data_IF_707777089540
#
_entry.id   IF_707777089540
#
_cell.length_a   1.000
_cell.length_b   1.000
_cell.length_c   1.000
_cell.angle_alpha   90.00
_cell.angle_beta   90.00
_cell.angle_gamma   90.00
#
_symmetry.space_group_name_H-M   'P 1'
#
loop_
_entity.id
_entity.type
_entity.pdbx_description
1 polymer ?
#
# COMPACT_ATOMS: atom_id res chain seq x y z
N UNK A 1 -0.89 1.59 -7.84
CA UNK A 1 -1.02 1.95 -6.79
C UNK A 1 -1.55 3.70 -6.96
N UNK A 2 -0.49 4.27 -7.51
CA UNK A 2 -1.10 5.49 -8.28
C UNK A 2 -2.66 5.56 -8.84
N UNK A 3 -2.77 4.66 -10.36
CA UNK A 3 -4.08 4.71 -10.59
C UNK A 3 -5.06 4.65 -9.81
N UNK A 4 -5.37 3.34 -9.10
CA UNK A 4 -6.15 3.38 -7.84
C UNK A 4 -6.88 4.63 -6.72
N UNK A 5 -5.57 5.42 -6.60
CA UNK A 5 -5.66 6.59 -5.67
C UNK A 5 -6.42 7.25 -6.84
N UNK A 6 -5.88 7.89 -8.18
CA UNK A 6 -6.14 8.46 -9.20
C UNK A 6 -8.44 8.29 -9.23
N UNK A 7 -8.51 6.95 -9.33
CA UNK A 7 -9.33 6.84 -9.90
C UNK A 7 -10.84 7.01 -8.16
N UNK A 8 -10.25 6.63 -7.11
CA UNK A 8 -11.17 6.40 -5.83
C UNK A 8 -10.74 8.36 -5.39
N UNK A 9 -10.25 8.68 -6.04
CA UNK A 9 -10.18 10.53 -5.66
C UNK A 9 -11.02 11.54 -6.95
N UNK A 10 -11.39 10.33 -7.80
CA UNK A 10 -12.36 11.09 -8.95
C UNK A 10 -13.60 10.66 -8.76
N UNK A 11 -13.64 9.78 -8.03
CA UNK A 11 -14.84 9.08 -7.73
C UNK A 11 -15.28 9.60 -6.85
N UNK A 12 -14.69 10.19 -5.55
CA UNK A 12 -14.92 10.86 -4.10
C UNK A 12 -15.53 12.36 -4.63
N UNK A 13 -14.67 12.96 -5.67
CA UNK A 13 -15.23 14.14 -6.13
C UNK A 13 -16.38 14.08 -6.82
N UNK A 14 -16.43 13.33 -7.58
CA UNK A 14 -17.79 12.96 -8.44
C UNK A 14 -18.99 12.72 -7.81
N UNK A 15 -18.82 11.51 -6.38
CA UNK A 15 -20.18 11.84 -6.17
C UNK A 15 -20.58 12.87 -5.11
N UNK A 16 -19.16 14.10 -4.54
CA UNK A 16 -19.79 14.99 -3.84
C UNK A 16 -20.66 16.22 -4.79
N UNK A 17 -20.00 16.11 -6.10
CA UNK A 17 -20.17 16.70 -6.51
C UNK A 17 -22.02 16.88 -7.25
N UNK A 18 -22.42 15.22 -7.50
CA UNK A 18 -23.85 14.88 -7.27
C UNK A 18 -24.05 14.82 -6.33
N UNK A 19 -23.98 15.14 -4.59
CA UNK A 19 -24.88 14.37 -3.90
C UNK A 19 -25.07 16.79 -3.49
N UNK A 20 -24.14 17.19 -3.92
CA UNK A 20 -24.35 18.63 -4.16
C UNK A 20 -25.51 19.07 -4.26
N UNK A 21 -25.46 18.35 -6.04
CA UNK A 21 -26.38 18.98 -7.15
C UNK A 21 -27.67 18.30 -6.94
N UNK A 22 -27.90 16.98 -6.52
CA UNK A 22 -29.06 16.26 -6.40
C UNK A 22 -28.60 15.74 -4.81
N UNK A 23 -29.20 16.17 -3.81
CA UNK A 23 -28.85 15.57 -2.69
C UNK A 23 -30.32 14.58 -2.71
N UNK A 24 -29.78 13.49 -2.64
CA UNK A 24 -30.85 12.17 -2.61
C UNK A 24 -29.51 11.00 -1.66
N UNK A 25 -30.27 9.77 -1.54
CA UNK A 25 -29.92 8.65 -0.35
C UNK A 25 -28.61 8.40 -1.48
N UNK A 26 -28.97 8.25 -3.09
CA UNK A 26 -27.98 7.44 -3.50
C UNK A 26 -26.42 7.74 -3.46
N UNK A 27 -26.81 9.18 -3.83
CA UNK A 27 -25.01 9.53 -3.92
C UNK A 27 -24.55 10.15 -2.35
N UNK A 28 -25.15 10.16 -1.29
CA UNK A 28 -24.85 10.54 0.06
C UNK A 28 -24.21 8.83 0.21
N UNK A 29 -24.36 7.29 -0.07
CA UNK A 29 -24.11 5.94 -0.20
C UNK A 29 -23.04 6.13 -0.88
N UNK A 30 -22.95 6.49 -1.93
CA UNK A 30 -21.86 6.60 -2.90
C UNK A 30 -20.35 7.27 -2.30
N UNK A 31 -21.03 8.86 -1.92
CA UNK A 31 -19.86 9.60 -0.94
C UNK A 31 -19.26 8.95 0.15
N UNK A 32 -20.11 8.64 0.56
CA UNK A 32 -19.33 7.07 2.00
C UNK A 32 -18.90 5.89 1.41
N UNK A 33 -18.80 5.58 0.63
CA UNK A 33 -18.64 4.56 -0.19
C UNK A 33 -17.37 4.59 -0.50
N UNK A 34 -17.60 6.12 -1.47
CA UNK A 34 -16.11 6.77 -1.86
C UNK A 34 -14.61 7.02 -1.04
N UNK A 35 -15.35 7.47 -0.33
CA UNK A 35 -14.66 8.11 1.02
C UNK A 35 -14.17 7.01 1.65
N UNK A 36 -14.38 5.96 2.27
CA UNK A 36 -13.91 4.59 2.12
C UNK A 36 -12.91 3.57 1.69
N UNK A 37 -13.04 3.83 0.40
CA UNK A 37 -12.42 3.35 -0.25
C UNK A 37 -11.00 3.86 -0.82
N UNK A 38 -10.84 5.09 -0.67
CA UNK A 38 -10.18 6.07 -0.99
C UNK A 38 -8.71 6.15 0.40
N UNK A 39 -9.85 6.15 1.75
CA UNK A 39 -8.98 5.91 3.06
C UNK A 39 -7.81 4.38 2.68
N UNK A 40 -9.11 3.48 2.53
CA UNK A 40 -8.52 2.23 2.22
C UNK A 40 -7.37 2.17 1.44
N UNK A 41 -7.12 2.62 0.12
CA UNK A 41 -6.44 2.91 -0.76
C UNK A 41 -4.90 2.92 -0.58
N UNK A 42 -4.54 4.82 0.33
CA UNK A 42 -4.12 5.08 1.09
C UNK A 42 -3.30 4.22 2.15
N UNK A 43 -4.14 3.74 2.87
CA UNK A 43 -3.67 2.73 4.13
C UNK A 43 -3.06 1.23 3.77
N UNK A 44 -3.43 0.69 2.51
CA UNK A 44 -2.90 -0.21 1.92
C UNK A 44 -1.48 -0.08 1.35
N UNK A 45 -1.62 1.06 0.78
CA UNK A 45 -0.12 1.38 0.17
C UNK A 45 0.86 1.83 0.83
N UNK A 46 0.48 2.34 2.54
CA UNK A 46 1.10 2.60 3.47
C UNK A 46 2.12 1.07 3.87
N UNK A 47 0.84 0.37 4.34
CA UNK A 47 1.19 -0.77 4.38
C UNK A 47 2.32 -1.95 4.12
N UNK A 48 2.05 -1.71 2.16
CA UNK A 48 2.90 -2.27 1.09
C UNK A 48 3.99 -1.46 1.54
N UNK A 49 4.12 0.10 1.59
CA UNK A 49 6.06 -0.09 1.45
C UNK A 49 6.61 -0.11 2.72
N UNK A 50 5.74 -0.14 3.96
CA UNK A 50 6.55 -0.36 5.24
C UNK A 50 6.64 -2.20 4.92
N UNK A 51 6.01 -3.37 4.60
CA UNK A 51 6.21 -4.55 4.07
C UNK A 51 7.59 -4.55 3.13
N UNK A 52 7.57 -4.15 2.34
CA UNK A 52 8.97 -3.69 1.43
C UNK A 52 10.23 -3.43 2.62
N UNK A 53 10.23 -2.82 3.19
CA UNK A 53 11.11 -2.20 4.66
C UNK A 53 11.28 -3.38 5.56
N UNK A 54 11.30 -4.50 4.80
CA UNK A 54 11.31 -6.08 5.82
C UNK A 54 12.94 -6.10 6.21
N UNK A 55 13.26 -5.82 7.04
CA UNK A 55 14.69 -5.37 7.49
C UNK A 55 14.89 -6.93 8.19
N UNK A 56 15.07 -7.89 7.49
CA UNK A 56 15.46 -9.24 7.86
C UNK A 56 17.10 -9.57 8.54
N UNK A 57 17.43 -9.20 9.92
CA UNK A 57 18.81 -9.90 10.27
C UNK A 57 18.99 -10.90 10.50
N UNK A 58 19.49 -11.90 9.11
CA UNK A 58 20.02 -12.92 9.26
C UNK A 58 21.23 -13.14 9.95
N UNK A 59 21.10 -14.26 11.37
CA UNK A 59 22.57 -14.48 12.12
C UNK A 59 22.87 -15.64 11.21
N UNK A 60 24.55 -15.60 11.58
CA UNK A 60 25.54 -16.75 11.13
C UNK A 60 24.96 -17.71 11.46
N UNK A 61 24.62 -18.91 10.10
CA UNK A 61 24.36 -20.29 10.72
C UNK A 61 22.49 -20.60 10.12
N UNK A 62 21.95 -19.29 10.01
CA UNK A 62 19.84 -19.13 9.84
C UNK A 62 19.77 -19.10 8.26
N UNK A 63 19.13 -20.16 8.13
CA UNK A 63 18.13 -19.56 6.99
C UNK A 63 16.94 -18.72 6.60
N UNK A 64 17.09 -17.42 6.07
CA UNK A 64 16.01 -16.32 5.60
C UNK A 64 15.16 -17.14 4.47
N UNK A 65 14.53 -17.41 4.59
CA UNK A 65 13.07 -17.98 4.15
C UNK A 65 12.13 -16.54 3.87
N UNK A 66 12.36 -16.09 2.79
CA UNK A 66 11.28 -14.55 2.25
C UNK A 66 10.88 -14.93 1.07
N UNK A 67 9.21 -15.06 1.53
CA UNK A 67 8.39 -15.59 -0.01
C UNK A 67 8.14 -14.18 -0.35
N UNK A 68 8.26 -13.83 -1.50
CA UNK A 68 7.72 -12.64 -2.17
C UNK A 68 8.35 -11.50 -2.17
N UNK A 69 8.75 -11.17 -3.70
CA UNK A 69 9.48 -9.47 -3.72
C UNK A 69 10.44 -9.53 -4.56
N UNK A 70 11.03 -8.44 -5.68
CA UNK A 70 11.90 -8.40 -5.93
C UNK A 70 12.96 -7.56 -5.19
N UNK A 71 14.32 -7.93 -4.59
CA UNK A 71 15.20 -8.18 -3.50
C UNK A 71 16.57 -7.19 -4.84
N UNK A 72 16.68 -6.14 -4.06
CA UNK A 72 18.27 -5.04 -4.01
C UNK A 72 18.97 -6.09 -2.91
N UNK A 73 19.85 -7.06 -2.78
CA UNK A 73 20.53 -7.55 -1.95
C UNK A 73 21.91 -6.34 -1.97
N UNK A 74 22.00 -5.64 -1.32
CA UNK A 74 23.33 -4.79 -0.88
C UNK A 74 24.26 -5.43 -0.35
N UNK A 75 26.05 -4.85 -0.53
CA UNK A 75 27.01 -5.62 -0.25
C UNK A 75 26.85 -6.79 0.49
N UNK A 76 27.13 -7.82 0.39
CA UNK A 76 27.34 -9.27 1.40
C UNK A 76 28.86 -9.22 1.44
N UNK A 77 29.19 -8.40 2.54
CA UNK A 77 30.44 -8.24 3.04
C UNK A 77 30.82 -10.03 4.15
N UNK A 78 31.31 -11.05 2.96
CA UNK A 78 31.12 -12.43 3.73
C UNK A 78 32.62 -12.07 4.28
N UNK A 79 32.93 -11.72 5.56
CA UNK A 79 34.42 -11.94 6.03
C UNK A 79 34.04 -13.16 6.37
N UNK A 80 34.96 -14.04 5.59
CA UNK A 80 35.27 -15.30 5.86
C UNK A 80 36.64 -15.20 7.03
N UNK A 81 36.54 -15.95 7.96
CA UNK A 81 37.44 -15.98 8.66
C UNK A 81 37.49 -17.54 9.54
N UNK A 82 38.32 -18.47 8.01
CA UNK A 82 38.69 -19.80 8.72
C UNK A 82 39.16 -19.99 9.97
N UNK A 83 38.43 -20.65 10.84
CA UNK A 83 39.44 -21.73 11.89
C UNK A 83 38.34 -22.65 12.45
#
# INVERSE_FOLDING_TARGET
MIAIKILTISALLGSIAWMVHSPDYEPAVASITSLSACIAAFIVDRKRQNSAALHQSVTKGSIGVQAGGNISLGNINTKDQGK
#
